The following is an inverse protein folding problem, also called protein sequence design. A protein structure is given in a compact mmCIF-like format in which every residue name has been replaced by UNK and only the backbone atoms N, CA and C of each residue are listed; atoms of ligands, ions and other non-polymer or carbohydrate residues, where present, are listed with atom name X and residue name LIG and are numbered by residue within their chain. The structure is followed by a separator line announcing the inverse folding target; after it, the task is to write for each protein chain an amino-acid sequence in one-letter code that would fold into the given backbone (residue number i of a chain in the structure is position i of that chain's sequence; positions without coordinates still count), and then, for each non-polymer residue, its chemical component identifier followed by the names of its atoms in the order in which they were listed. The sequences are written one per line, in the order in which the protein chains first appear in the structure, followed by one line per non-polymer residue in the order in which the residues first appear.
data_IF_650139916934
#
_entry.id   IF_650139916934
#
_cell.length_a   1.000
_cell.length_b   1.000
_cell.length_c   1.000
_cell.angle_alpha   90.00
_cell.angle_beta   90.00
_cell.angle_gamma   90.00
#
_symmetry.space_group_name_H-M   'P 1'
#
loop_
_entity.id
_entity.type
_entity.pdbx_description
1 polymer ?
#
# COMPACT_ATOMS: atom_id res chain seq x y z
N UNK A 1 -4.23 65.78 -30.38
CA UNK A 1 -2.61 65.85 -30.54
C UNK A 1 -1.74 64.12 -30.66
N UNK A 2 -1.52 63.70 -32.17
CA UNK A 2 -1.01 62.73 -32.15
C UNK A 2 1.04 62.50 -32.27
N UNK A 3 0.87 60.92 -31.49
CA UNK A 3 2.23 60.76 -31.74
C UNK A 3 2.05 59.24 -32.19
N UNK A 4 2.26 58.85 -33.12
CA UNK A 4 2.67 57.33 -33.36
C UNK A 4 4.47 57.30 -33.34
N UNK A 5 4.43 55.82 -33.39
CA UNK A 5 6.40 55.80 -33.51
C UNK A 5 6.07 54.30 -33.51
N UNK A 6 5.86 53.49 -34.77
CA UNK A 6 6.84 52.53 -35.36
C UNK A 6 7.86 51.60 -34.55
N UNK A 7 7.17 50.14 -34.94
CA UNK A 7 8.04 48.90 -34.76
C UNK A 7 9.47 48.91 -35.53
N UNK A 8 10.55 48.33 -35.14
CA UNK A 8 11.84 47.50 -35.89
C UNK A 8 11.69 46.47 -35.43
N UNK A 9 12.11 45.18 -35.90
CA UNK A 9 12.85 44.01 -35.01
C UNK A 9 14.03 43.85 -35.21
N UNK A 10 14.42 43.40 -33.74
CA UNK A 10 16.08 42.90 -34.14
C UNK A 10 15.93 41.53 -34.36
N UNK A 11 17.02 41.57 -34.83
CA UNK A 11 17.75 40.14 -35.45
C UNK A 11 18.61 39.05 -34.33
N UNK A 12 18.67 37.93 -34.53
CA UNK A 12 19.19 37.14 -33.46
C UNK A 12 20.42 37.33 -34.19
N UNK A 13 21.52 37.25 -33.52
CA UNK A 13 22.49 36.78 -33.72
C UNK A 13 23.51 36.47 -32.26
N UNK A 14 23.91 34.88 -32.49
CA UNK A 14 25.25 34.48 -31.46
C UNK A 14 25.68 35.56 -30.35
N UNK A 15 26.03 35.00 -29.24
CA UNK A 15 26.55 34.90 -28.12
C UNK A 15 26.61 34.26 -27.07
N UNK A 16 28.05 33.02 -27.70
CA UNK A 16 28.64 32.18 -26.22
C UNK A 16 27.98 32.36 -24.68
N UNK A 17 28.18 31.20 -23.79
CA UNK A 17 28.09 31.56 -22.79
C UNK A 17 29.57 31.61 -21.83
N UNK A 18 29.34 33.13 -21.25
CA UNK A 18 30.83 33.43 -20.25
C UNK A 18 30.30 32.29 -18.97
N UNK A 19 30.95 31.54 -18.96
CA UNK A 19 31.36 30.66 -17.21
C UNK A 19 31.26 32.10 -16.46
N UNK A 20 30.28 31.56 -15.76
CA UNK A 20 30.12 33.37 -14.38
C UNK A 20 30.22 31.81 -13.23
N UNK A 21 31.26 31.68 -12.52
CA UNK A 21 31.05 30.62 -11.45
C UNK A 21 29.55 30.99 -10.48
N UNK A 22 28.96 30.31 -10.14
CA UNK A 22 28.15 30.04 -9.43
C UNK A 22 28.46 30.24 -8.05
N UNK A 23 28.14 31.83 -7.31
CA UNK A 23 28.21 31.40 -6.16
C UNK A 23 27.09 30.90 -5.19
N UNK A 24 27.26 30.22 -4.48
CA UNK A 24 26.66 29.02 -3.74
C UNK A 24 25.77 30.13 -2.88
N UNK A 25 24.72 30.41 -2.77
CA UNK A 25 24.29 30.84 -1.73
C UNK A 25 23.58 29.90 -1.13
N UNK A 26 24.06 29.28 0.06
CA UNK A 26 23.91 28.41 1.26
C UNK A 26 22.21 28.60 1.69
N UNK A 27 21.18 28.62 1.02
CA UNK A 27 19.94 27.99 1.38
C UNK A 27 19.91 26.62 2.09
N UNK A 28 20.38 26.05 2.69
CA UNK A 28 20.26 24.58 2.68
C UNK A 28 18.59 24.79 3.48
N UNK A 29 17.69 24.03 2.39
CA UNK A 29 16.44 23.22 2.67
C UNK A 29 16.76 22.25 3.42
N UNK A 30 16.60 22.20 4.74
CA UNK A 30 16.63 20.94 5.48
C UNK A 30 15.73 19.94 4.80
N UNK A 31 16.65 18.80 4.37
CA UNK A 31 16.10 17.41 3.17
C UNK A 31 16.74 16.68 5.28
N UNK A 32 16.71 17.16 6.00
CA UNK A 32 16.36 16.31 7.39
C UNK A 32 15.98 14.92 7.03
N UNK A 33 16.33 13.94 6.40
CA UNK A 33 16.08 12.34 6.32
C UNK A 33 16.55 12.53 7.69
N UNK A 34 15.92 11.40 8.36
CA UNK A 34 16.45 11.13 10.19
C UNK A 34 17.99 10.27 9.63
N UNK A 35 18.72 10.82 10.12
CA UNK A 35 20.14 10.02 9.91
C UNK A 35 19.81 8.71 10.40
N UNK A 36 20.13 7.62 10.08
CA UNK A 36 19.69 6.47 10.63
C UNK A 36 20.66 5.69 11.29
N UNK A 37 22.22 6.86 11.56
CA UNK A 37 23.18 6.76 12.25
C UNK A 37 22.86 7.53 13.56
N UNK A 38 21.66 7.98 14.08
CA UNK A 38 20.89 8.86 15.61
C UNK A 38 20.17 7.77 15.86
N UNK A 39 19.55 6.80 15.00
CA UNK A 39 18.54 5.51 15.80
C UNK A 39 18.79 5.47 17.06
N UNK A 40 18.19 5.09 18.45
CA UNK A 40 18.72 5.02 19.59
C UNK A 40 19.29 2.96 19.47
N UNK A 41 20.35 2.69 20.08
CA UNK A 41 20.60 1.07 20.06
C UNK A 41 19.35 0.35 19.93
N UNK A 42 19.56 -1.01 19.57
CA UNK A 42 18.81 -2.10 18.98
C UNK A 42 18.21 -2.33 20.42
N UNK A 43 17.36 -2.71 20.82
CA UNK A 43 16.55 -3.34 21.93
C UNK A 43 16.39 -4.52 21.80
N UNK A 44 16.06 -5.54 22.88
CA UNK A 44 16.01 -6.69 22.62
C UNK A 44 14.62 -7.08 21.51
N UNK A 45 13.94 -6.58 21.61
CA UNK A 45 12.42 -6.65 20.93
C UNK A 45 13.22 -6.58 19.07
N UNK A 46 13.50 -5.35 19.11
CA UNK A 46 14.33 -4.83 17.92
C UNK A 46 15.17 -5.49 17.10
N UNK A 47 16.31 -6.38 18.01
CA UNK A 47 16.95 -6.98 17.68
C UNK A 47 16.02 -8.61 17.30
N UNK A 48 15.53 -8.84 17.83
CA UNK A 48 14.38 -9.96 17.29
C UNK A 48 13.41 -10.12 16.29
N UNK A 49 12.87 -8.76 15.91
CA UNK A 49 12.48 -8.52 14.62
C UNK A 49 13.61 -9.07 13.55
N UNK A 50 14.64 -7.96 13.72
CA UNK A 50 15.75 -8.29 12.74
C UNK A 50 16.49 -9.58 12.45
N UNK A 51 15.89 -10.85 13.90
CA UNK A 51 16.77 -12.02 13.66
C UNK A 51 15.08 -12.66 12.56
N UNK A 52 14.35 -12.39 13.04
CA UNK A 52 13.38 -12.77 11.95
C UNK A 52 12.91 -12.62 10.85
N UNK A 53 13.75 -11.43 10.52
CA UNK A 53 13.87 -11.01 8.83
C UNK A 53 15.14 -11.43 8.33
N UNK A 54 16.07 -11.83 9.00
CA UNK A 54 17.44 -12.64 8.68
C UNK A 54 17.15 -14.07 8.47
N UNK A 55 16.01 -14.33 9.08
CA UNK A 55 15.76 -16.12 9.00
C UNK A 55 14.99 -16.13 7.90
N UNK A 56 13.92 -15.40 7.75
CA UNK A 56 12.69 -14.92 6.70
C UNK A 56 13.89 -15.26 5.32
N UNK A 57 14.58 -14.07 4.84
CA UNK A 57 15.38 -13.88 3.81
C UNK A 57 16.26 -14.75 3.41
N UNK A 58 16.59 -15.60 4.45
CA UNK A 58 17.51 -17.05 4.06
C UNK A 58 17.07 -18.27 3.82
N UNK A 59 15.78 -18.48 3.41
CA UNK A 59 14.91 -19.47 2.85
C UNK A 59 14.49 -18.56 1.47
N UNK A 60 14.04 -20.11 0.16
CA UNK A 60 13.70 -19.60 -0.82
C UNK A 60 12.08 -18.69 -0.66
N UNK A 61 12.75 -17.56 -1.60
CA UNK A 61 11.62 -16.74 -1.80
C UNK A 61 10.59 -17.02 -2.13
N UNK A 62 9.77 -18.23 -2.73
CA UNK A 62 8.58 -18.63 -3.09
C UNK A 62 8.94 -20.00 -3.56
N UNK A 63 7.90 -20.99 -2.58
CA UNK A 63 7.93 -22.60 -3.20
C UNK A 63 6.89 -22.66 -3.94
N UNK A 64 7.02 -22.78 -5.18
CA UNK A 64 5.49 -22.85 -6.18
C UNK A 64 5.11 -24.37 -6.10
N UNK A 65 5.80 -25.59 -5.56
CA UNK A 65 5.26 -26.81 -5.26
C UNK A 65 4.81 -27.25 -4.14
N UNK A 66 5.22 -26.64 -3.05
CA UNK A 66 5.41 -26.58 -1.67
C UNK A 66 3.80 -25.48 -1.85
N UNK A 67 3.56 -24.49 -2.08
CA UNK A 67 2.61 -23.72 -2.44
C UNK A 67 1.25 -24.19 -2.93
N UNK A 68 1.63 -24.84 -4.00
CA UNK A 68 0.46 -25.72 -4.80
C UNK A 68 -0.14 -26.68 -4.16
N UNK A 69 0.69 -27.20 -3.32
CA UNK A 69 0.05 -28.31 -2.35
C UNK A 69 -0.89 -27.64 -0.93
N UNK A 70 -0.70 -26.80 -0.70
CA UNK A 70 -0.85 -25.92 0.43
C UNK A 70 -2.51 -25.16 -0.02
N UNK A 71 -2.58 -25.00 -1.29
CA UNK A 71 -3.90 -24.10 -2.16
C UNK A 71 -4.92 -25.09 -2.01
N UNK A 72 -4.23 -26.26 -2.73
CA UNK A 72 -5.05 -27.26 -2.44
C UNK A 72 -5.47 -28.19 -1.62
N UNK A 73 -4.94 -28.53 -0.26
CA UNK A 73 -5.42 -28.48 1.19
C UNK A 73 -6.59 -27.02 1.72
N UNK A 74 -5.97 -26.01 0.82
CA UNK A 74 -6.49 -25.22 1.69
C UNK A 74 -8.28 -24.90 1.08
N UNK A 75 -8.04 -24.81 0.33
CA UNK A 75 -9.97 -24.88 -0.65
C UNK A 75 -10.44 -26.32 -0.91
N UNK A 76 -9.50 -27.29 -0.71
CA UNK A 76 -9.90 -28.68 -0.63
C UNK A 76 -11.15 -28.78 -2.17
N UNK A 77 -12.63 -29.04 -2.14
CA UNK A 77 -13.24 -29.39 -3.01
C UNK A 77 -14.40 -27.97 -2.94
N UNK A 78 -13.64 -27.02 -2.96
CA UNK A 78 -14.44 -25.65 -3.02
C UNK A 78 -14.00 -25.27 -4.35
N UNK A 79 -15.15 -24.54 -4.77
CA UNK A 79 -15.48 -24.40 -6.87
C UNK A 79 -16.37 -23.74 -6.79
N UNK A 80 -16.08 -22.79 -7.74
CA UNK A 80 -17.26 -22.20 -8.29
C UNK A 80 -18.59 -23.29 -8.46
N UNK A 81 -19.72 -22.73 -8.19
CA UNK A 81 -20.75 -23.62 -8.56
C UNK A 81 -21.75 -22.73 -9.79
N UNK A 82 -22.42 -22.74 -9.91
CA UNK A 82 -23.99 -22.08 -10.82
C UNK A 82 -24.22 -20.83 -10.43
N UNK A 83 -24.45 -20.43 -9.17
CA UNK A 83 -25.09 -19.07 -8.93
C UNK A 83 -23.99 -18.53 -8.27
N UNK A 84 -22.94 -17.46 -8.42
CA UNK A 84 -22.21 -16.70 -8.21
C UNK A 84 -22.25 -15.91 -6.65
N UNK A 85 -23.72 -16.13 -5.96
CA UNK A 85 -23.79 -15.33 -4.83
C UNK A 85 -23.75 -16.65 -3.79
N UNK A 86 -24.22 -17.51 -4.25
CA UNK A 86 -23.68 -19.18 -3.10
C UNK A 86 -22.35 -19.45 -3.06
N UNK A 87 -21.66 -18.74 -4.23
CA UNK A 87 -20.06 -19.03 -3.99
C UNK A 87 -19.21 -18.14 -3.47
N UNK A 88 -20.03 -16.42 -3.38
CA UNK A 88 -19.68 -16.00 -2.42
C UNK A 88 -19.38 -16.16 -1.13
N UNK A 89 -20.74 -16.60 -0.34
CA UNK A 89 -20.99 -17.32 0.78
C UNK A 89 -20.27 -18.05 1.45
N UNK A 90 -19.77 -18.90 0.55
CA UNK A 90 -18.63 -20.67 0.62
C UNK A 90 -17.52 -19.84 0.56
N UNK A 91 -17.25 -18.75 -0.23
CA UNK A 91 -15.91 -18.17 0.31
C UNK A 91 -15.57 -17.22 1.46
N UNK A 92 -16.55 -16.55 2.09
CA UNK A 92 -17.08 -15.97 2.82
C UNK A 92 -16.24 -16.54 4.15
N UNK A 93 -16.85 -17.90 4.42
CA UNK A 93 -17.16 -18.77 5.85
C UNK A 93 -15.70 -19.04 5.53
N UNK A 94 -15.18 -19.93 4.38
CA UNK A 94 -13.71 -20.11 3.99
C UNK A 94 -13.11 -19.31 4.62
N UNK A 95 -12.50 -18.24 4.41
CA UNK A 95 -11.99 -17.01 4.51
C UNK A 95 -11.74 -16.59 6.56
N UNK A 96 -13.50 -16.59 7.00
CA UNK A 96 -13.73 -16.37 8.11
C UNK A 96 -13.00 -17.30 9.21
N UNK A 97 -13.81 -18.84 8.58
CA UNK A 97 -13.21 -19.86 9.54
C UNK A 97 -11.48 -20.06 9.85
N UNK A 98 -10.74 -19.76 8.36
CA UNK A 98 -9.73 -19.38 8.35
C UNK A 98 -8.21 -18.91 9.01
N UNK A 99 -9.19 -17.49 9.32
CA UNK A 99 -7.91 -16.87 9.90
C UNK A 99 -8.03 -16.96 11.11
N UNK A 100 -7.68 -17.52 11.62
CA UNK A 100 -7.36 -18.47 12.65
C UNK A 100 -6.46 -17.60 14.01
N UNK A 101 -5.63 -16.68 13.13
CA UNK A 101 -4.76 -16.08 14.10
C UNK A 101 -4.66 -14.15 13.74
N UNK A 102 -5.91 -13.62 13.92
CA UNK A 102 -5.87 -11.91 13.64
C UNK A 102 -4.83 -11.55 14.47
N UNK A 103 -4.16 -10.68 14.14
CA UNK A 103 -3.08 -9.69 14.48
C UNK A 103 -3.59 -8.60 15.12
N UNK A 104 -2.96 -7.38 15.56
CA UNK A 104 -2.75 -6.30 15.99
C UNK A 104 -2.10 -5.74 14.81
N UNK A 105 -2.43 -4.32 14.29
CA UNK A 105 -1.38 -3.27 13.19
C UNK A 105 -0.13 -3.14 13.83
N UNK A 106 0.71 -4.22 13.42
CA UNK A 106 2.05 -3.58 13.35
C UNK A 106 3.17 -4.42 12.39
N UNK A 107 3.38 -3.14 11.63
CA UNK A 107 3.69 -3.91 10.31
C UNK A 107 5.44 -4.22 10.00
N UNK A 108 6.14 -3.20 11.21
CA UNK A 108 7.75 -3.62 11.40
C UNK A 108 7.54 -5.77 12.04
N UNK A 109 6.48 -6.07 12.93
CA UNK A 109 6.37 -7.48 13.11
C UNK A 109 6.20 -8.49 12.21
N UNK A 110 5.02 -8.05 11.89
CA UNK A 110 4.05 -8.71 10.92
C UNK A 110 4.66 -8.81 8.99
N UNK A 111 3.83 -7.38 8.94
CA UNK A 111 4.04 -7.14 7.19
C UNK A 111 6.11 -7.07 6.60
N UNK A 112 6.85 -6.27 7.19
CA UNK A 112 7.89 -5.97 6.42
C UNK A 112 8.70 -6.53 6.56
N UNK A 113 9.16 -7.68 7.58
CA UNK A 113 10.05 -8.60 7.92
C UNK A 113 10.33 -9.94 6.77
N UNK A 114 8.75 -10.12 6.27
CA UNK A 114 8.74 -11.01 4.98
C UNK A 114 7.49 -10.91 4.31
N UNK A 115 6.75 -10.64 4.61
CA UNK A 115 4.82 -10.65 3.79
C UNK A 115 5.30 -9.63 2.53
N UNK A 116 5.86 -8.31 2.89
CA UNK A 116 5.85 -7.55 1.98
C UNK A 116 7.21 -7.52 1.13
N UNK A 117 7.96 -8.22 1.31
CA UNK A 117 9.46 -8.69 0.62
C UNK A 117 9.07 -8.72 -0.66
N UNK A 118 10.15 -8.29 -1.68
CA UNK A 118 9.41 -8.15 -3.39
C UNK A 118 11.20 -9.29 -3.08
N UNK A 119 11.17 -10.03 -4.81
CA UNK A 119 11.89 -10.90 -4.56
C UNK A 119 13.44 -10.12 -5.03
N UNK A 120 14.23 -8.87 -5.28
CA UNK A 120 15.04 -8.35 -4.89
C UNK A 120 15.78 -8.01 -3.67
N UNK A 121 14.58 -8.36 -2.85
CA UNK A 121 14.82 -8.36 -0.87
C UNK A 121 14.58 -7.11 -0.57
N UNK A 122 13.71 -6.06 -1.75
CA UNK A 122 13.30 -5.02 -0.68
C UNK A 122 11.95 -4.47 -0.66
N UNK A 123 12.19 -3.90 0.16
CA UNK A 123 10.10 -3.09 0.05
C UNK A 123 9.47 -2.18 -1.34
N UNK A 124 9.00 -2.39 -1.69
CA UNK A 124 8.41 -1.33 -2.92
C UNK A 124 6.85 -1.03 -2.11
N UNK A 125 7.11 0.34 -2.43
CA UNK A 125 5.95 1.26 -2.63
C UNK A 125 4.78 0.97 -3.34
N UNK A 126 3.61 0.70 -3.08
CA UNK A 126 2.35 -0.42 -4.21
C UNK A 126 2.05 0.69 -5.17
N UNK A 127 1.95 2.38 -5.04
CA UNK A 127 1.80 3.04 -5.73
C UNK A 127 2.89 3.81 -6.95
N UNK A 128 3.82 4.24 -6.10
CA UNK A 128 4.96 4.61 -7.00
C UNK A 128 5.91 3.03 -7.50
N UNK A 129 5.86 2.40 -6.97
CA UNK A 129 7.00 1.37 -7.06
C UNK A 129 8.34 1.98 -6.42
N UNK A 130 8.58 3.09 -5.73
CA UNK A 130 9.90 3.22 -5.13
C UNK A 130 10.23 2.46 -4.31
N UNK A 131 11.79 1.56 -4.03
CA UNK A 131 12.31 0.68 -3.14
C UNK A 131 13.03 1.31 -1.84
N UNK A 132 12.86 0.42 -0.85
CA UNK A 132 13.35 0.70 0.82
C UNK A 132 13.94 -0.23 1.15
N UNK A 133 15.34 -0.49 1.61
CA UNK A 133 15.80 -1.40 1.81
C UNK A 133 14.84 -1.85 3.50
N UNK A 134 14.38 -2.92 3.78
CA UNK A 134 13.51 -3.69 4.61
C UNK A 134 13.84 -3.40 5.92
N UNK A 135 15.48 -4.23 6.27
CA UNK A 135 15.78 -3.48 7.45
C UNK A 135 15.97 -2.61 8.17
N UNK A 136 16.19 -1.06 7.12
CA UNK A 136 15.54 0.24 7.87
C UNK A 136 14.49 0.27 7.79
N UNK A 137 13.34 0.02 6.92
CA UNK A 137 12.33 0.38 7.40
C UNK A 137 11.85 -0.28 9.05
N UNK A 138 12.09 -1.61 9.03
CA UNK A 138 11.87 -2.31 10.44
C UNK A 138 12.28 -1.87 12.04
N UNK A 139 13.08 -1.43 11.27
CA UNK A 139 14.06 -0.36 12.25
C UNK A 139 13.31 1.37 12.50
N UNK A 140 12.68 1.87 11.88
CA UNK A 140 12.35 3.14 11.59
C UNK A 140 11.29 2.80 12.02
N UNK A 141 10.40 1.82 11.61
CA UNK A 141 8.73 1.83 12.32
C UNK A 141 8.59 1.12 13.60
N UNK A 142 9.75 0.67 14.21
CA UNK A 142 9.84 0.35 15.19
C UNK A 142 9.91 1.01 16.47
N UNK A 143 10.90 1.99 16.03
CA UNK A 143 11.43 3.29 16.63
C UNK A 143 9.59 4.41 16.63
N UNK A 144 9.49 4.36 15.18
CA UNK A 144 8.19 5.33 15.17
C UNK A 144 7.00 4.97 16.26
N UNK A 145 7.24 3.14 16.55
CA UNK A 145 5.93 2.66 17.28
C UNK A 145 6.19 3.15 18.78
N UNK A 146 7.50 3.29 19.41
CA UNK A 146 8.08 3.02 20.78
C UNK A 146 7.80 4.46 20.76
N UNK A 147 7.99 5.67 19.56
CA UNK A 147 8.10 7.28 19.94
C UNK A 147 6.47 7.21 20.18
N UNK A 148 5.33 6.78 19.37
CA UNK A 148 3.97 7.21 19.45
C UNK A 148 3.57 6.80 20.91
N UNK A 149 4.50 5.51 21.55
CA UNK A 149 3.97 4.99 22.87
C UNK A 149 4.02 6.05 23.97
N UNK A 150 5.40 6.46 23.47
CA UNK A 150 6.03 7.67 24.79
C UNK A 150 5.09 9.03 24.51
N UNK A 151 5.05 9.31 23.74
CA UNK A 151 4.71 10.44 23.31
C UNK A 151 2.94 10.61 24.21
N UNK A 152 2.13 10.15 23.63
CA UNK A 152 0.49 9.58 24.10
C UNK A 152 0.72 9.50 25.84
N UNK A 153 2.05 9.40 26.17
CA UNK A 153 1.96 9.41 28.04
C UNK A 153 2.67 10.34 28.55
N UNK A 154 3.16 11.34 27.82
CA UNK A 154 3.93 12.63 27.92
C UNK A 154 3.02 13.90 27.84
N UNK A 155 2.17 13.90 27.06
CA UNK A 155 2.09 15.39 26.51
C UNK A 155 0.30 15.32 26.42
N UNK A 156 -0.36 16.14 25.96
CA UNK A 156 -2.07 16.42 25.78
C UNK A 156 -2.28 15.51 24.44
N UNK A 157 -3.57 15.53 24.14
CA UNK A 157 -4.40 14.70 22.86
C UNK A 157 -3.57 15.66 21.25
N UNK A 158 -3.61 16.99 21.45
CA UNK A 158 -3.64 17.74 20.53
C UNK A 158 -2.04 17.98 20.26
N UNK A 159 -1.12 18.08 21.61
CA UNK A 159 0.14 17.97 20.99
C UNK A 159 1.02 16.94 20.39
N UNK A 160 0.48 15.70 21.50
CA UNK A 160 0.90 14.64 20.79
C UNK A 160 0.15 14.40 19.13
N UNK A 161 -0.80 14.91 18.74
CA UNK A 161 -1.26 14.65 16.87
C UNK A 161 -0.43 15.54 16.11
N UNK A 162 0.01 16.51 17.00
CA UNK A 162 0.98 17.55 16.10
C UNK A 162 2.43 16.72 15.96
N UNK A 163 3.11 16.41 17.30
CA UNK A 163 4.48 15.52 17.27
C UNK A 163 4.41 14.42 15.99
N UNK A 164 3.15 13.63 16.66
CA UNK A 164 2.89 12.12 15.55
C UNK A 164 3.01 12.82 14.15
N UNK A 165 2.29 13.83 13.42
CA UNK A 165 2.68 14.79 12.17
C UNK A 165 3.94 14.80 12.07
N UNK A 166 4.65 15.21 12.45
CA UNK A 166 6.03 15.73 12.35
C UNK A 166 6.71 14.26 12.18
N UNK A 167 6.63 13.12 12.87
CA UNK A 167 7.11 11.89 13.05
C UNK A 167 6.78 11.06 11.68
N UNK A 168 5.59 11.21 11.41
CA UNK A 168 5.10 10.50 10.01
C UNK A 168 5.68 10.99 8.66
N UNK A 169 6.02 12.49 9.23
CA UNK A 169 6.55 12.80 7.67
C UNK A 169 8.36 12.67 7.53
N UNK A 170 8.85 12.50 8.10
CA UNK A 170 10.46 11.64 8.33
C UNK A 170 10.38 10.75 8.26
N UNK A 171 9.20 9.71 7.91
CA UNK A 171 9.73 8.58 7.69
C UNK A 171 9.85 8.57 6.08
N UNK A 172 10.46 7.35 5.71
CA UNK A 172 10.50 6.97 4.24
C UNK A 172 9.63 6.15 3.81
N UNK A 173 8.62 5.23 4.48
CA UNK A 173 8.03 4.84 4.43
C UNK A 173 6.91 4.46 5.27
N UNK A 174 5.57 4.57 5.03
CA UNK A 174 4.66 3.83 6.10
C UNK A 174 3.89 2.74 5.75
N UNK A 175 2.37 2.40 6.35
CA UNK A 175 1.76 1.23 5.86
C UNK A 175 0.64 1.65 5.31
N UNK A 176 0.12 1.62 4.08
CA UNK A 176 -1.22 1.71 3.12
C UNK A 176 -1.93 0.94 3.33
N UNK A 177 -3.03 1.32 4.10
CA UNK A 177 -4.75 0.84 4.21
C UNK A 177 -5.12 0.70 3.09
N UNK A 178 -5.60 -0.08 1.84
CA UNK A 178 -5.76 -0.53 0.51
C UNK A 178 -7.41 -0.08 0.72
N UNK A 179 -8.05 -0.58 1.81
CA UNK A 179 -9.09 -0.15 2.58
C UNK A 179 -8.93 0.40 3.47
N UNK A 180 -9.32 1.92 3.00
CA UNK A 180 -9.05 2.82 4.36
C UNK A 180 -9.55 2.47 5.49
N UNK A 181 -8.57 2.92 6.71
CA UNK A 181 -8.77 2.32 8.01
C UNK A 181 -10.33 3.18 8.68
N UNK A 182 -10.43 4.64 7.56
CA UNK A 182 -11.41 5.57 8.05
C UNK A 182 -12.87 4.91 7.78
N UNK A 183 -12.84 3.88 7.12
CA UNK A 183 -14.39 3.15 6.12
C UNK A 183 -14.80 2.38 7.46
N UNK A 184 -13.89 1.50 8.05
CA UNK A 184 -14.06 0.95 9.30
C UNK A 184 -14.10 0.82 10.90
N UNK A 185 -13.66 2.77 11.16
CA UNK A 185 -13.34 2.79 12.37
C UNK A 185 -12.70 2.25 12.77
N UNK A 186 -11.32 1.79 12.32
CA UNK A 186 -10.03 1.42 12.51
C UNK A 186 -10.18 0.03 13.52
N UNK A 187 -11.41 -0.81 13.58
CA UNK A 187 -11.69 -1.96 14.18
C UNK A 187 -10.97 -2.88 14.04
N UNK A 188 -10.05 -4.23 14.54
CA UNK A 188 -10.33 -5.33 14.12
C UNK A 188 -10.86 -6.16 14.20
N UNK A 189 -10.72 -7.60 13.73
CA UNK A 189 -9.49 -7.72 13.18
C UNK A 189 -8.66 -7.20 11.92
N UNK A 190 -9.89 -6.19 11.40
CA UNK A 190 -9.88 -5.88 9.67
C UNK A 190 -8.54 -4.70 9.60
N UNK A 191 -8.23 -3.90 10.37
CA UNK A 191 -7.08 -3.14 10.78
C UNK A 191 -5.65 -3.70 10.49
N UNK A 192 -5.28 -4.96 11.46
CA UNK A 192 -4.24 -5.77 10.88
C UNK A 192 -4.68 -6.46 9.60
N UNK A 193 -5.18 -6.97 9.36
CA UNK A 193 -5.46 -7.93 8.32
C UNK A 193 -4.48 -7.73 7.34
N UNK A 194 -3.53 -8.74 7.25
CA UNK A 194 -2.19 -8.06 6.33
C UNK A 194 -2.37 -8.40 4.91
N UNK A 195 -3.36 -8.99 3.85
CA UNK A 195 -4.32 -9.19 2.73
C UNK A 195 -4.12 -7.83 2.10
N UNK A 196 -4.53 -6.86 2.82
CA UNK A 196 -4.86 -5.38 2.47
C UNK A 196 -3.55 -4.41 2.81
N UNK A 197 -2.60 -4.81 3.35
CA UNK A 197 -1.44 -3.72 3.99
C UNK A 197 -0.57 -3.56 3.23
N UNK A 198 0.17 -2.69 3.19
CA UNK A 198 1.35 -2.46 1.98
C UNK A 198 2.35 -1.33 2.47
N UNK A 199 3.35 -1.47 1.98
CA UNK A 199 4.57 -0.54 1.78
C UNK A 199 4.10 0.49 1.02
N UNK A 200 4.26 1.70 1.74
CA UNK A 200 4.05 3.00 1.01
C UNK A 200 4.71 4.03 1.04
N UNK A 201 5.07 4.99 0.35
CA UNK A 201 5.73 6.33 0.58
C UNK A 201 4.63 7.39 1.53
N UNK A 202 4.90 8.00 2.66
CA UNK A 202 3.75 9.00 3.37
C UNK A 202 3.58 10.17 2.55
N UNK A 203 3.99 10.37 1.21
CA UNK A 203 3.56 11.33 0.03
C UNK A 203 2.24 10.95 -0.91
N UNK A 204 2.46 9.11 -1.14
CA UNK A 204 1.76 8.96 -1.72
C UNK A 204 0.28 8.07 -0.66
N UNK A 205 0.70 7.92 0.18
CA UNK A 205 -0.31 7.38 1.05
C UNK A 205 -1.75 8.64 1.15
N UNK A 206 -0.58 9.90 1.82
CA UNK A 206 -1.19 10.60 1.83
C UNK A 206 -2.11 11.62 0.60
N UNK A 207 -1.65 11.53 -0.91
CA UNK A 207 -2.22 11.71 -1.94
C UNK A 207 -3.24 10.99 -2.03
N UNK A 208 -3.14 9.73 -1.71
CA UNK A 208 -4.49 8.39 -1.80
C UNK A 208 -5.58 9.02 -0.93
N UNK A 209 -5.42 9.15 0.31
CA UNK A 209 -6.13 9.37 2.06
C UNK A 209 -7.10 8.35 2.29
N UNK A 210 -7.92 8.72 2.00
CA UNK A 210 -9.36 8.08 1.80
C UNK A 210 -10.45 7.98 0.74
N UNK A 211 -9.36 8.17 -0.39
CA UNK A 211 -10.22 8.64 -1.58
C UNK A 211 -10.81 7.10 -1.95
N UNK A 212 -11.90 6.90 -2.94
CA UNK A 212 -12.20 5.33 -3.85
C UNK A 212 -11.30 5.26 -5.04
N UNK A 213 -11.09 3.96 -5.39
CA UNK A 213 -10.17 3.50 -6.29
C UNK A 213 -11.18 3.88 -7.53
N UNK A 214 -10.58 4.69 -8.74
CA UNK A 214 -11.19 5.18 -10.09
C UNK A 214 -10.32 4.89 -11.24
N UNK A 215 -10.67 4.39 -12.20
CA UNK A 215 -10.21 4.25 -13.20
C UNK A 215 -10.23 5.78 -14.60
N UNK A 216 -9.93 6.56 -14.20
CA UNK A 216 -10.15 8.22 -14.76
C UNK A 216 -9.71 7.43 -16.42
N UNK A 217 -10.51 8.17 -17.53
CA UNK A 217 -10.32 8.47 -19.13
C UNK A 217 -9.40 8.80 -19.13
N UNK A 218 -8.15 8.58 -20.80
CA UNK A 218 -7.03 9.22 -20.85
C UNK A 218 -6.64 10.89 -20.97
N UNK A 219 -7.76 10.98 -21.46
CA UNK A 219 -7.99 12.26 -22.21
C UNK A 219 -8.69 13.43 -20.48
N UNK A 220 -9.46 12.80 -19.39
CA UNK A 220 -9.77 13.52 -18.00
C UNK A 220 -8.97 14.49 -17.32
N UNK A 221 -8.56 15.62 -17.62
CA UNK A 221 -7.87 16.72 -16.89
C UNK A 221 -8.07 15.94 -15.11
N UNK A 222 -6.43 15.75 -14.84
CA UNK A 222 -6.57 15.18 -13.31
C UNK A 222 -5.12 16.19 -13.04
N UNK A 223 -4.96 16.31 -11.59
CA UNK A 223 -3.77 16.35 -10.96
C UNK A 223 -3.13 14.85 -11.13
N UNK A 224 -1.74 14.88 -11.85
CA UNK A 224 -0.95 13.84 -12.02
C UNK A 224 0.04 14.17 -11.26
N UNK A 225 0.73 12.69 -10.79
CA UNK A 225 2.17 12.90 -9.74
C UNK A 225 2.63 11.34 -10.32
N UNK A 226 3.64 10.91 -9.54
CA UNK A 226 4.35 9.76 -9.58
C UNK A 226 3.32 8.60 -8.74
N UNK A 227 2.71 8.96 -7.63
CA UNK A 227 1.73 8.41 -7.09
C UNK A 227 0.80 8.18 -7.59
N UNK A 228 -0.13 8.69 -8.52
CA UNK A 228 -1.06 8.36 -9.48
C UNK A 228 -1.97 9.37 -10.20
N UNK A 229 -2.86 9.35 -10.52
CA UNK A 229 -3.81 10.95 -10.84
C UNK A 229 -5.17 11.11 -9.44
N UNK A 230 -5.58 12.12 -9.39
CA UNK A 230 -6.62 12.34 -8.54
C UNK A 230 -7.40 13.46 -9.52
N UNK A 231 -8.64 13.13 -9.44
CA UNK A 231 -9.81 14.45 -9.94
C UNK A 231 -9.58 16.21 -8.93
N UNK A 232 -9.58 16.91 -10.10
CA UNK A 232 -9.75 18.35 -9.11
C UNK A 232 -10.44 18.47 -8.50
N UNK A 233 -11.86 18.01 -7.78
CA UNK A 233 -12.79 17.73 -6.57
C UNK A 233 -11.90 17.28 -5.83
N UNK A 234 -10.90 16.39 -5.92
CA UNK A 234 -10.34 15.46 -4.81
C UNK A 234 -11.35 14.20 -4.17
N UNK A 235 -12.05 13.72 -4.74
CA UNK A 235 -13.12 12.48 -4.77
C UNK A 235 -12.67 11.06 -4.95
N UNK A 236 -11.59 10.92 -6.19
CA UNK A 236 -10.97 9.30 -6.60
C UNK A 236 -10.00 9.69 -7.19
N UNK A 237 -8.87 8.51 -6.77
CA UNK A 237 -7.59 8.37 -6.90
C UNK A 237 -7.44 7.29 -7.90
N UNK A 238 -6.59 7.42 -9.15
CA UNK A 238 -6.13 6.09 -9.60
C UNK A 238 -4.38 5.69 -9.35
N UNK A 239 -4.25 4.81 -8.59
CA UNK A 239 -2.65 4.62 -8.24
C UNK A 239 -1.65 4.27 -9.86
N UNK A 240 -0.66 5.07 -9.52
CA UNK A 240 0.27 4.94 -11.09
C UNK A 240 0.81 3.61 -11.42
N UNK A 241 0.77 2.67 -10.14
CA UNK A 241 1.08 0.97 -10.37
C UNK A 241 -0.11 0.41 -9.19
N UNK A 242 0.27 -0.93 -8.95
CA UNK A 242 -0.32 -1.79 -8.38
C UNK A 242 -1.36 -1.85 -8.42
N UNK A 243 -2.50 -1.69 -9.66
CA UNK A 243 -3.37 -1.44 -9.73
C UNK A 243 -4.50 -2.93 -9.50
N UNK A 244 -3.49 -3.99 -10.05
CA UNK A 244 -4.08 -5.50 -9.90
C UNK A 244 -3.98 -5.72 -8.67
N UNK A 245 -3.07 -5.46 -7.41
CA UNK A 245 -2.88 -6.05 -6.09
C UNK A 245 -3.78 -5.13 -5.06
N UNK A 246 -4.21 -3.76 -5.24
CA UNK A 246 -4.84 -2.87 -4.71
C UNK A 246 -6.65 -3.33 -5.23
N UNK A 247 -6.77 -3.74 -6.38
CA UNK A 247 -8.20 -4.48 -6.87
C UNK A 247 -8.37 -5.87 -6.46
N UNK A 248 -7.25 -6.58 -6.19
CA UNK A 248 -7.49 -8.18 -5.49
C UNK A 248 -7.38 -7.91 -3.70
N UNK A 249 -6.91 -6.89 -3.02
CA UNK A 249 -6.62 -6.79 -1.76
C UNK A 249 -8.31 -6.10 -1.36
N UNK A 250 -8.92 -5.29 -1.94
CA UNK A 250 -10.18 -4.67 -1.79
C UNK A 250 -11.07 -5.74 -1.89
N UNK A 251 -11.17 -6.32 -3.38
CA UNK A 251 -12.12 -7.66 -3.34
C UNK A 251 -12.07 -8.63 -2.81
N UNK A 252 -10.84 -8.88 -1.82
CA UNK A 252 -10.58 -9.54 -0.55
C UNK A 252 -11.35 -9.03 0.60
N UNK A 253 -11.27 -7.87 0.49
CA UNK A 253 -11.89 -7.22 2.12
C UNK A 253 -13.22 -7.04 1.70
N UNK A 254 -13.87 -7.04 0.76
CA UNK A 254 -15.48 -6.87 0.81
C UNK A 254 -15.55 -8.97 0.83
N UNK A 255 -15.21 -9.67 0.54
CA UNK A 255 -15.61 -11.34 0.76
C UNK A 255 -15.40 -11.38 2.23
N UNK A 256 -14.30 -10.92 3.20
CA UNK A 256 -13.91 -11.15 4.11
C UNK A 256 -14.40 -10.29 5.36
N UNK A 257 -14.69 -9.49 4.86
CA UNK A 257 -15.68 -8.64 5.81
C UNK A 257 -16.98 -7.97 5.23
N UNK A 258 -18.03 -8.52 5.29
CA UNK A 258 -18.98 -7.97 4.33
C UNK A 258 -19.88 -7.10 5.19
N UNK A 259 -20.45 -5.92 4.76
CA UNK A 259 -21.08 -5.24 4.79
C UNK A 259 -20.50 -3.61 6.04
N UNK A 260 -18.85 -4.11 5.54
CA UNK A 260 -18.51 -3.30 6.94
C UNK A 260 -17.83 -2.06 6.53
N UNK A 261 -17.97 -1.91 4.75
CA UNK A 261 -17.82 -0.40 4.18
C UNK A 261 -19.29 -0.31 3.41
N UNK A 262 -19.23 1.70 3.06
CA UNK A 262 -20.38 1.85 2.14
C UNK A 262 -19.82 2.66 1.24
N UNK A 263 -18.45 2.88 1.07
CA UNK A 263 -17.90 3.69 0.05
C UNK A 263 -17.70 3.18 -1.44
N UNK A 264 -18.09 2.05 -1.55
CA UNK A 264 -18.04 1.39 -2.92
C UNK A 264 -19.53 1.03 -3.55
N UNK A 265 -19.78 0.94 -4.84
CA UNK A 265 -21.43 0.66 -5.57
C UNK A 265 -20.51 -0.54 -6.36
N UNK A 266 -21.59 -0.94 -6.86
CA UNK A 266 -21.53 -1.76 -7.98
C UNK A 266 -20.82 -1.79 -9.18
N UNK A 267 -20.38 0.04 -9.59
CA UNK A 267 -19.83 0.30 -10.81
C UNK A 267 -18.46 0.31 -10.25
N UNK A 268 -18.27 0.53 -8.96
CA UNK A 268 -17.00 0.48 -8.59
C UNK A 268 -15.84 -0.96 -8.29
N UNK A 269 -16.82 -1.70 -7.76
CA UNK A 269 -16.41 -3.23 -7.98
C UNK A 269 -16.05 -3.52 -9.84
N UNK A 270 -17.11 -3.55 -10.87
CA UNK A 270 -16.60 -3.69 -12.09
C UNK A 270 -14.86 -2.83 -12.50
N UNK A 271 -15.27 -1.58 -11.73
CA UNK A 271 -13.67 -1.10 -11.96
C UNK A 271 -12.52 -1.85 -11.56
N UNK A 272 -12.43 -2.36 -9.99
CA UNK A 272 -11.76 -3.24 -9.87
C UNK A 272 -11.53 -5.14 -10.19
N UNK A 273 -12.72 -5.23 -11.01
CA UNK A 273 -12.46 -6.28 -11.83
C UNK A 273 -11.75 -6.63 -12.78
N UNK A 274 -11.80 -4.86 -13.67
CA UNK A 274 -11.07 -4.79 -14.96
C UNK A 274 -9.77 -4.90 -14.65
N UNK A 275 -9.17 -4.11 -13.54
CA UNK A 275 -7.98 -4.41 -13.26
C UNK A 275 -7.52 -5.34 -12.80
N UNK A 276 -8.09 -6.53 -11.94
CA UNK A 276 -7.66 -7.72 -11.85
C UNK A 276 -7.11 -8.63 -13.44
N UNK A 277 -8.14 -8.18 -14.11
CA UNK A 277 -8.18 -8.72 -15.13
C UNK A 277 -7.07 -8.44 -16.31
N UNK A 278 -6.39 -7.22 -15.63
CA UNK A 278 -5.62 -6.29 -17.11
C UNK A 278 -4.37 -6.27 -15.96
N UNK A 279 -4.55 -6.69 -14.71
CA UNK A 279 -2.59 -7.15 -14.45
C UNK A 279 -2.88 -8.25 -13.39
N UNK A 280 -2.11 -9.64 -14.32
CA UNK A 280 -1.98 -10.50 -13.94
C UNK A 280 -1.35 -10.75 -12.73
N UNK A 281 -1.35 -11.55 -11.76
CA UNK A 281 -1.09 -12.28 -10.51
C UNK A 281 0.23 -12.53 -10.86
N UNK A 282 1.16 -11.99 -10.18
CA UNK A 282 2.78 -11.75 -9.76
C UNK A 282 3.13 -12.32 -8.70
N UNK A 283 4.66 -12.94 -8.98
CA UNK A 283 5.19 -13.78 -8.10
C UNK A 283 5.50 -13.34 -6.98
N UNK A 284 5.62 -11.89 -6.88
CA UNK A 284 5.49 -11.31 -5.21
C UNK A 284 3.96 -11.36 -4.73
N UNK A 285 2.75 -11.21 -5.21
CA UNK A 285 1.36 -11.40 -4.42
C UNK A 285 1.51 -13.16 -4.28
N UNK A 286 2.02 -13.83 -4.80
CA UNK A 286 1.80 -15.61 -4.46
C UNK A 286 2.57 -15.36 -3.32
N UNK A 287 3.71 -15.17 -3.48
CA UNK A 287 4.73 -15.00 -1.82
C UNK A 287 3.72 -14.52 -0.88
N UNK A 288 2.96 -13.01 -1.08
CA UNK A 288 2.50 -12.87 -0.02
C UNK A 288 1.49 -13.58 0.36
N UNK A 289 0.92 -14.10 -0.31
CA UNK A 289 -0.59 -15.17 0.17
C UNK A 289 -0.41 -16.08 0.57
N UNK A 290 1.08 -16.55 0.56
CA UNK A 290 1.53 -18.18 1.55
C UNK A 290 2.14 -17.39 2.87
N UNK A 291 2.44 -16.42 2.73
CA UNK A 291 3.48 -15.92 3.90
C UNK A 291 1.90 -15.31 4.99
N UNK A 292 1.28 -14.61 4.33
CA UNK A 292 0.15 -14.61 4.79
C UNK A 292 -0.62 -15.66 5.73
N UNK A 293 -0.88 -16.54 4.40
CA UNK A 293 -1.21 -17.82 5.25
C UNK A 293 -0.43 -18.53 6.45
N UNK A 294 0.98 -18.62 6.78
CA UNK A 294 1.75 -18.66 7.74
C UNK A 294 1.27 -18.04 9.11
N UNK A 295 1.07 -16.57 8.62
CA UNK A 295 0.65 -16.17 9.87
C UNK A 295 -0.66 -16.01 10.09
N UNK A 296 -1.38 -15.43 9.36
CA UNK A 296 -2.93 -15.60 9.98
C UNK A 296 -3.83 -16.48 10.07
N UNK A 297 -3.55 -17.41 9.08
CA UNK A 297 -4.11 -18.68 8.44
C UNK A 297 -4.81 -18.79 7.34
N UNK A 298 -5.16 -17.42 6.85
CA UNK A 298 -6.50 -17.48 5.75
C UNK A 298 -5.26 -16.98 4.56
N UNK A 299 -6.32 -17.37 3.15
CA UNK A 299 -5.58 -16.74 1.81
C UNK A 299 -6.60 -15.98 1.19
N UNK A 300 -5.93 -15.44 0.51
CA UNK A 300 -6.52 -14.27 -0.91
C UNK A 300 -6.69 -15.05 -1.89
N UNK A 301 -8.26 -15.79 -2.18
CA UNK A 301 -8.48 -16.62 -3.63
C UNK A 301 -8.49 -16.03 -4.73
N UNK A 302 -8.54 -14.59 -4.75
CA UNK A 302 -8.25 -14.25 -6.06
C UNK A 302 -6.69 -13.80 -6.57
N UNK A 303 -5.32 -14.44 -5.38
CA UNK A 303 -4.10 -14.85 -5.74
C UNK A 303 -3.89 -16.00 -6.29
N UNK A 304 -4.89 -17.18 -5.55
CA UNK A 304 -4.73 -18.17 -5.70
C UNK A 304 -5.52 -19.04 -6.76
N UNK A 305 -6.64 -18.38 -7.31
CA UNK A 305 -7.82 -19.01 -8.28
C UNK A 305 -8.05 -17.29 -9.01
N UNK A 306 -7.22 -17.02 -9.76
CA UNK A 306 -7.59 -15.44 -10.18
C UNK A 306 -9.29 -15.66 -11.00
N UNK A 307 -9.02 -16.56 -11.94
CA UNK A 307 -10.22 -16.95 -12.54
C UNK A 307 -11.64 -16.99 -11.56
N UNK A 308 -11.79 -16.97 -10.57
CA UNK A 308 -13.03 -16.87 -9.88
C UNK A 308 -13.63 -15.65 -9.67
N UNK A 309 -12.74 -14.66 -9.83
CA UNK A 309 -13.22 -13.86 -9.65
C UNK A 309 -15.00 -13.23 -10.61
N UNK A 310 -14.52 -14.66 -11.81
CA UNK A 310 -16.09 -13.96 -12.99
C UNK A 310 -16.75 -14.91 -12.40
N UNK A 311 -17.29 -15.54 -11.32
CA UNK A 311 -17.65 -16.14 -10.97
C UNK A 311 -17.98 -16.23 -8.96
N UNK A 312 -17.89 -14.71 -8.81
CA UNK A 312 -18.33 -14.51 -7.88
C UNK A 312 -19.13 -12.85 -7.93
N UNK A 313 -20.44 -13.23 -6.93
CA UNK A 313 -20.98 -12.07 -6.44
C UNK A 313 -20.36 -10.91 -5.59
N UNK A 314 -19.38 -10.11 -5.59
CA UNK A 314 -19.03 -9.07 -4.99
C UNK A 314 -19.78 -7.93 -4.00
N UNK A 315 -21.06 -7.72 -4.78
CA UNK A 315 -22.48 -6.54 -4.56
C UNK A 315 -22.57 -7.33 -3.28
N UNK A 316 -22.59 -8.76 -2.56
CA UNK A 316 -23.06 -9.41 -1.62
C UNK A 316 -22.00 -8.43 -0.39
N UNK A 317 -21.10 -8.39 -0.83
CA UNK A 317 -20.08 -7.66 0.23
C UNK A 317 -20.23 -6.06 0.41
N UNK A 318 -21.57 -5.44 0.13
CA UNK A 318 -21.50 -4.47 -0.30
C UNK A 318 -22.54 -4.23 1.31
N UNK A 319 -22.36 -2.54 1.38
CA UNK A 319 -23.83 -2.84 2.97
C UNK A 319 -25.18 -2.35 1.95
#
# INVERSE_FOLDING_TARGET
MICSTLSTPISYSSLRPATRAAQSCGCSCPTDRVDLGQLPPDTPELTELLRTFAGATARPYYDESGDAAQMQKYYGDLAPGSDPAEFYQALHQKLESSHTSPHHYSPSKWLYPWVDIHPDGNLHSVYSGQMLNAENLIRQDYWKAQTEILVSYMTSPETAGAALAILDSQMAFNCEHVVPQSWYSKREPMRGDLHHLFACEPRCNSARGNLPYYDFPENEDTIRNDCGRIDHSGRHFEPEGGKGAVARATLYFLLRYPGAIDDYSSKDIQTLLEWHRQNPVSLYEKHRNAAIEEIQGNRNPLIDHPEWAEKIDFTQGLR
#
